data_IF_183434934968
#
_entry.id   IF_183434934968
#
_cell.length_a   1.000
_cell.length_b   1.000
_cell.length_c   1.000
_cell.angle_alpha   90.00
_cell.angle_beta   90.00
_cell.angle_gamma   90.00
#
_symmetry.space_group_name_H-M   'P 1'
#
loop_
_entity.id
_entity.type
_entity.pdbx_description
1 polymer ?
#
# COMPACT_ATOMS: atom_id res chain seq x y z
N UNK A 1 12.86 21.22 -18.83
CA UNK A 1 14.02 20.32 -17.77
C UNK A 1 14.49 20.51 -16.24
N UNK A 2 15.03 21.51 -16.20
CA UNK A 2 16.12 21.41 -15.37
C UNK A 2 15.18 21.97 -13.70
N UNK A 3 14.21 23.05 -14.05
CA UNK A 3 13.18 23.44 -13.19
C UNK A 3 12.46 22.08 -12.62
N UNK A 4 11.96 21.33 -13.33
CA UNK A 4 11.46 20.21 -12.57
C UNK A 4 12.34 18.97 -12.00
N UNK A 5 13.69 18.84 -12.00
CA UNK A 5 14.48 18.36 -11.45
C UNK A 5 14.84 19.06 -10.04
N UNK A 6 15.15 20.78 -9.88
CA UNK A 6 14.93 21.28 -8.64
C UNK A 6 13.47 21.32 -7.80
N UNK A 7 12.75 20.93 -8.08
CA UNK A 7 11.37 20.07 -7.03
C UNK A 7 11.67 18.60 -5.98
N UNK A 8 12.36 17.96 -6.79
CA UNK A 8 12.75 16.60 -6.13
C UNK A 8 11.44 15.94 -6.15
N UNK A 9 10.35 16.08 -6.27
CA UNK A 9 8.76 15.43 -6.71
C UNK A 9 8.89 14.49 -7.87
N UNK A 10 9.36 14.40 -8.85
CA UNK A 10 9.12 13.65 -9.89
C UNK A 10 10.46 12.71 -10.00
N UNK A 11 10.07 11.26 -10.17
CA UNK A 11 10.81 10.29 -10.72
C UNK A 11 12.15 10.63 -11.43
N UNK A 12 13.05 9.74 -11.43
CA UNK A 12 14.24 10.03 -12.25
C UNK A 12 13.85 9.79 -14.39
N UNK A 13 12.54 8.65 -14.06
CA UNK A 13 12.32 8.71 -15.64
C UNK A 13 11.43 9.39 -15.85
N UNK A 14 10.58 10.23 -15.29
CA UNK A 14 9.59 11.17 -15.82
C UNK A 14 10.41 12.42 -16.24
N UNK A 15 11.80 12.69 -15.65
CA UNK A 15 12.71 13.60 -15.76
C UNK A 15 13.06 13.56 -17.28
N UNK A 16 14.22 11.93 -17.16
CA UNK A 16 14.10 11.59 -18.44
C UNK A 16 13.44 11.55 -19.70
N UNK A 17 12.17 11.44 -19.62
CA UNK A 17 10.81 11.26 -20.75
C UNK A 17 10.82 12.45 -20.91
N UNK A 18 10.46 14.03 -19.81
CA UNK A 18 10.67 15.06 -20.61
C UNK A 18 11.63 15.59 -21.42
N UNK A 19 12.94 15.18 -20.71
CA UNK A 19 13.85 15.82 -21.55
C UNK A 19 14.16 15.41 -22.79
N UNK A 20 13.81 14.10 -22.84
CA UNK A 20 13.93 13.47 -24.55
C UNK A 20 12.91 14.00 -25.17
N UNK A 21 11.92 14.25 -24.79
CA UNK A 21 10.56 14.70 -25.19
C UNK A 21 10.60 16.03 -25.72
N UNK A 22 11.20 16.82 -24.97
CA UNK A 22 11.66 18.49 -25.26
C UNK A 22 12.93 18.42 -26.31
N UNK A 23 13.71 17.19 -26.21
CA UNK A 23 14.77 17.55 -27.45
C UNK A 23 14.67 16.99 -28.67
N UNK A 24 13.42 15.89 -28.71
CA UNK A 24 13.12 15.81 -29.87
C UNK A 24 11.80 15.92 -30.80
N UNK A 25 11.42 17.44 -29.56
CA UNK A 25 9.84 18.25 -30.25
C UNK A 25 8.74 17.19 -30.06
N UNK A 26 8.30 16.12 -29.40
CA UNK A 26 7.66 14.98 -29.48
C UNK A 26 7.38 15.06 -27.57
N UNK A 27 7.39 16.26 -27.24
CA UNK A 27 7.44 16.52 -25.49
C UNK A 27 5.48 16.09 -25.04
N UNK A 28 4.30 16.41 -25.79
CA UNK A 28 2.98 16.20 -25.53
C UNK A 28 3.16 14.60 -25.39
N UNK A 29 3.56 13.64 -26.42
CA UNK A 29 3.32 12.70 -26.40
C UNK A 29 4.53 11.65 -25.06
N UNK A 30 5.24 12.75 -25.10
CA UNK A 30 6.26 11.79 -23.62
C UNK A 30 5.30 12.40 -22.39
N UNK A 31 4.85 13.29 -22.46
CA UNK A 31 3.93 13.73 -21.19
C UNK A 31 2.71 12.80 -21.00
N UNK A 32 1.82 12.66 -21.90
CA UNK A 32 0.80 11.07 -22.23
C UNK A 32 1.57 9.93 -21.49
N UNK A 33 2.56 9.03 -22.32
CA UNK A 33 3.26 7.89 -21.46
C UNK A 33 3.54 7.92 -20.19
N UNK A 34 4.45 9.68 -19.79
CA UNK A 34 4.44 9.36 -17.99
C UNK A 34 3.00 9.66 -17.39
N UNK A 35 1.65 10.43 -17.94
CA UNK A 35 0.42 10.07 -17.04
C UNK A 35 0.11 8.73 -17.04
N UNK A 36 0.04 8.21 -17.99
CA UNK A 36 -0.18 6.49 -17.77
C UNK A 36 0.70 5.42 -17.00
N UNK A 37 2.11 6.00 -16.98
CA UNK A 37 2.60 5.71 -16.17
C UNK A 37 3.04 5.65 -14.36
N UNK A 38 2.49 6.86 -14.09
CA UNK A 38 1.91 7.10 -12.88
C UNK A 38 0.61 7.04 -12.67
N UNK A 39 -0.44 6.54 -13.26
CA UNK A 39 -1.74 6.00 -12.99
C UNK A 39 -1.08 4.34 -12.82
N UNK A 40 -0.85 3.75 -13.81
CA UNK A 40 -0.51 2.41 -12.95
C UNK A 40 0.44 2.36 -12.27
N UNK A 41 0.94 3.42 -11.83
CA UNK A 41 1.95 3.43 -10.30
C UNK A 41 0.95 3.43 -9.08
N UNK A 42 0.08 4.73 -9.12
CA UNK A 42 -0.96 4.73 -8.24
C UNK A 42 -1.85 3.76 -8.03
N UNK A 43 -2.27 2.85 -8.97
CA UNK A 43 -2.77 1.79 -9.15
C UNK A 43 -2.39 0.43 -8.49
N UNK A 44 -1.11 0.49 -9.08
CA UNK A 44 -0.43 -0.73 -8.25
C UNK A 44 0.23 -0.46 -6.72
N UNK A 45 0.25 0.79 -6.63
CA UNK A 45 0.61 1.26 -5.02
C UNK A 45 -1.20 0.44 -4.26
N UNK A 46 -2.12 1.45 -4.72
CA UNK A 46 -3.28 1.20 -4.02
C UNK A 46 -3.82 -0.69 -4.15
N UNK A 47 -3.62 -1.19 -4.88
CA UNK A 47 -3.67 -2.74 -4.66
C UNK A 47 -2.93 -3.41 -3.85
N UNK A 48 -1.32 -2.61 -3.78
CA UNK A 48 -0.52 -3.58 -2.81
C UNK A 48 -1.66 -3.09 -1.13
N UNK A 49 -1.70 -1.59 -1.20
CA UNK A 49 -2.43 -1.33 0.41
C UNK A 49 -3.44 -2.16 0.33
N UNK A 50 -4.48 -2.54 -0.18
CA UNK A 50 -5.50 -2.85 0.29
C UNK A 50 -5.11 -4.71 0.10
N UNK A 51 -4.56 -5.05 -0.53
CA UNK A 51 -3.72 -6.91 -0.23
C UNK A 51 -3.27 -6.70 1.17
N UNK A 52 -2.21 -5.62 1.37
CA UNK A 52 -2.01 -5.78 3.29
C UNK A 52 -3.24 -5.66 4.03
N UNK A 53 -4.26 -4.83 3.84
CA UNK A 53 -5.62 -5.13 4.64
C UNK A 53 -6.15 -6.03 4.86
N UNK A 54 -6.48 -6.84 4.19
CA UNK A 54 -6.90 -8.45 3.86
C UNK A 54 -6.33 -9.58 5.03
N UNK A 55 -5.00 -9.63 5.16
CA UNK A 55 -4.07 -10.40 6.45
C UNK A 55 -4.73 -9.70 7.50
N UNK A 56 -4.30 -7.98 7.76
CA UNK A 56 -4.96 -7.46 9.30
C UNK A 56 -6.33 -7.67 9.58
N UNK A 57 -6.71 -8.11 8.66
CA UNK A 57 -8.05 -8.36 8.79
C UNK A 57 -8.42 -9.66 9.45
N UNK A 58 -7.76 -10.69 8.94
CA UNK A 58 -8.18 -12.47 9.53
C UNK A 58 -6.72 -12.13 10.81
N UNK A 59 -5.83 -11.27 10.95
CA UNK A 59 -5.21 -11.50 12.28
C UNK A 59 -6.00 -10.67 13.46
N UNK A 60 -6.88 -9.71 13.23
CA UNK A 60 -7.70 -8.64 13.74
C UNK A 60 -8.89 -9.70 14.66
N UNK A 61 -9.58 -10.54 13.56
CA UNK A 61 -10.44 -11.57 13.40
C UNK A 61 -9.59 -12.77 14.51
N UNK A 62 -8.73 -13.26 14.50
CA UNK A 62 -7.90 -14.10 15.32
C UNK A 62 -7.77 -13.56 16.89
N UNK A 63 -7.05 -12.46 16.97
CA UNK A 63 -7.06 -12.11 18.27
C UNK A 63 -8.31 -11.80 18.83
N UNK A 64 -9.30 -11.20 18.03
CA UNK A 64 -11.13 -11.52 18.89
C UNK A 64 -11.71 -12.61 18.92
N UNK A 65 -11.45 -13.47 18.22
CA UNK A 65 -11.96 -14.68 18.76
C UNK A 65 -10.70 -15.82 20.07
N UNK A 66 -9.67 -15.60 19.84
CA UNK A 66 -9.08 -15.86 20.71
C UNK A 66 -9.10 -15.20 22.09
N UNK A 67 -9.64 -13.67 22.03
CA UNK A 67 -9.87 -13.33 23.52
C UNK A 67 -11.30 -13.53 24.23
N UNK A 68 -11.76 -13.80 23.26
CA UNK A 68 -13.43 -14.10 23.52
C UNK A 68 -13.20 -16.27 23.99
N UNK A 69 -12.11 -16.96 23.78
CA UNK A 69 -11.85 -18.09 24.17
C UNK A 69 -11.45 -17.86 25.41
N UNK A 70 -10.72 -17.20 25.46
CA UNK A 70 -9.87 -17.19 26.70
C UNK A 70 -11.20 -16.05 28.04
N UNK A 71 -12.09 -15.56 27.85
CA UNK A 71 -12.49 -14.85 28.43
C UNK A 71 -13.69 -16.14 29.29
N UNK A 72 -13.84 -16.80 28.18
CA UNK A 72 -14.70 -18.01 28.49
C UNK A 72 -13.93 -19.12 29.14
N UNK A 73 -12.59 -19.68 28.43
CA UNK A 73 -11.77 -20.92 28.96
C UNK A 73 -11.59 -20.77 30.64
N UNK A 74 -11.12 -19.65 30.73
CA UNK A 74 -10.35 -19.00 31.76
C UNK A 74 -11.43 -19.08 33.48
N UNK A 75 -12.40 -18.59 33.48
CA UNK A 75 -13.83 -19.48 34.00
C UNK A 75 -13.88 -20.67 34.36
N UNK A 76 -14.10 -21.26 33.56
CA UNK A 76 -14.46 -22.70 33.45
C UNK A 76 -13.44 -23.35 34.10
N UNK A 77 -12.29 -22.89 33.83
CA UNK A 77 -10.84 -23.77 34.35
C UNK A 77 -10.74 -23.41 35.80
N UNK A 78 -10.84 -22.46 36.16
CA UNK A 78 -11.24 -22.32 38.08
C UNK A 78 -12.37 -22.90 38.41
N UNK A 79 -13.31 -23.11 37.88
CA UNK A 79 -14.67 -23.52 38.70
C UNK A 79 -14.19 -25.02 38.75
N UNK A 80 -13.37 -25.79 38.06
CA UNK A 80 -13.60 -27.19 37.47
C UNK A 80 -11.72 -27.26 38.61
N UNK A 81 -11.54 -26.37 39.22
CA UNK A 81 -10.39 -26.77 39.81
C UNK A 81 -11.05 -26.50 41.44
N UNK A 82 -11.89 -25.82 41.78
CA UNK A 82 -12.76 -25.39 42.71
C UNK A 82 -14.00 -26.51 43.13
N UNK A 83 -13.81 -27.36 42.25
CA UNK A 83 -14.56 -28.82 42.86
C UNK A 83 -14.36 -29.73 43.13
N UNK A 84 -13.05 -29.89 42.38
CA UNK A 84 -11.60 -30.93 43.00
C UNK A 84 -11.52 -30.37 44.48
#
# INVERSE_FOLDING_TARGET
ALSLKASGLFPSVVLEMVAVGEKSGELARMLEKVSRALENEAESDLRSLVALLEPLLILAMGVAVGFIALSILLPLLEMSQMIR
#
